data_IF_171287136659
#
_entry.id   IF_171287136659
#
_cell.length_a   1.000
_cell.length_b   1.000
_cell.length_c   1.000
_cell.angle_alpha   90.00
_cell.angle_beta   90.00
_cell.angle_gamma   90.00
#
_symmetry.space_group_name_H-M   'P 1'
#
loop_
_entity.id
_entity.type
_entity.pdbx_description
1 polymer ?
#
# COMPACT_ATOMS: atom_id res chain seq x y z
N UNK A 1 14.26 -9.20 -17.44
CA UNK A 1 13.55 -7.90 -17.34
C UNK A 1 15.01 -7.53 -17.22
N UNK A 2 15.06 -5.98 -17.55
CA UNK A 2 16.65 -4.96 -17.58
C UNK A 2 16.14 -3.99 -16.98
N UNK A 3 17.39 -3.36 -15.56
CA UNK A 3 16.72 -2.38 -15.38
C UNK A 3 16.87 -0.84 -15.76
N UNK A 4 16.80 0.05 -15.14
CA UNK A 4 16.35 1.47 -15.90
C UNK A 4 17.92 1.27 -16.71
N UNK A 5 19.39 0.96 -17.41
CA UNK A 5 19.98 1.34 -17.44
C UNK A 5 20.28 0.16 -18.41
N UNK A 6 19.13 -0.88 -18.88
CA UNK A 6 19.48 -1.70 -19.79
C UNK A 6 20.28 -3.05 -19.57
N UNK A 7 20.42 -2.81 -18.06
CA UNK A 7 21.79 -3.99 -17.99
C UNK A 7 20.37 -5.45 -17.65
N UNK A 8 21.28 -6.50 -18.27
CA UNK A 8 19.95 -7.92 -17.70
C UNK A 8 20.49 -8.30 -15.96
N UNK A 9 19.16 -8.51 -15.57
CA UNK A 9 19.08 -8.71 -14.13
C UNK A 9 19.40 -10.11 -13.55
N UNK A 10 20.23 -11.05 -14.72
CA UNK A 10 21.11 -12.12 -14.72
C UNK A 10 21.88 -12.10 -13.64
N UNK A 11 21.73 -11.91 -12.10
CA UNK A 11 23.18 -11.91 -11.29
C UNK A 11 22.48 -11.62 -10.11
N UNK A 12 21.29 -10.91 -9.98
CA UNK A 12 21.24 -10.49 -9.07
C UNK A 12 19.97 -11.48 -8.45
N UNK A 13 20.09 -11.40 -6.97
CA UNK A 13 19.09 -12.52 -6.15
C UNK A 13 18.03 -12.14 -6.26
N UNK A 14 17.24 -13.32 -6.06
CA UNK A 14 15.48 -13.60 -6.09
C UNK A 14 15.12 -12.60 -6.11
N UNK A 15 13.90 -11.82 -6.48
CA UNK A 15 13.19 -10.94 -5.71
C UNK A 15 11.95 -10.83 -4.93
N UNK A 16 12.45 -11.31 -3.47
CA UNK A 16 11.62 -11.31 -2.26
C UNK A 16 10.57 -10.36 -1.76
N UNK A 17 9.11 -10.37 -2.11
CA UNK A 17 8.53 -9.71 -2.41
C UNK A 17 7.73 -9.61 -1.06
N UNK A 18 7.13 -8.90 -0.22
CA UNK A 18 6.43 -8.53 0.99
C UNK A 18 5.32 -7.71 0.58
N UNK A 19 3.95 -8.18 0.22
CA UNK A 19 3.15 -7.15 -0.29
C UNK A 19 2.13 -6.81 1.10
N UNK A 20 2.30 -6.80 1.82
CA UNK A 20 2.00 -6.40 3.02
C UNK A 20 2.56 -6.31 4.62
N UNK A 21 2.96 -5.63 5.24
CA UNK A 21 3.17 -6.38 6.66
C UNK A 21 2.39 -4.32 7.61
N UNK A 22 2.64 -5.07 8.91
CA UNK A 22 2.16 -4.21 10.23
C UNK A 22 3.29 -3.79 10.62
N UNK A 23 3.49 -2.26 11.12
CA UNK A 23 3.82 -1.72 12.52
C UNK A 23 2.76 -1.32 13.20
N UNK A 24 3.17 -1.02 14.60
CA UNK A 24 1.83 0.13 15.59
C UNK A 24 1.82 0.97 14.51
N UNK A 25 0.32 1.13 14.47
CA UNK A 25 -0.48 2.43 13.65
C UNK A 25 -0.75 3.37 14.78
N UNK A 26 0.70 3.89 15.13
CA UNK A 26 1.63 5.18 15.88
C UNK A 26 1.79 6.09 15.29
N UNK A 27 2.73 7.70 15.51
CA UNK A 27 3.54 8.38 14.96
C UNK A 27 4.98 8.07 15.47
N UNK A 28 4.53 7.46 16.61
CA UNK A 28 5.76 7.21 17.94
C UNK A 28 6.41 5.68 17.15
N UNK A 29 5.69 5.01 16.31
CA UNK A 29 6.37 3.32 15.76
C UNK A 29 7.82 3.33 15.23
N UNK A 30 8.39 2.40 15.33
CA UNK A 30 9.92 2.84 14.59
C UNK A 30 9.97 2.09 13.38
N UNK A 31 9.98 2.60 12.11
CA UNK A 31 9.83 1.94 11.15
C UNK A 31 11.52 1.03 10.84
N UNK A 32 12.40 1.07 11.96
CA UNK A 32 13.70 0.09 11.98
C UNK A 32 13.14 -1.12 12.61
N UNK A 33 12.26 -1.41 12.76
CA UNK A 33 11.36 -2.83 12.75
C UNK A 33 11.38 -3.42 11.49
N UNK A 34 11.07 -2.44 10.49
CA UNK A 34 10.95 -3.37 8.79
C UNK A 34 12.47 -4.18 8.53
N UNK A 35 13.77 -3.78 8.98
CA UNK A 35 14.42 -4.06 8.48
C UNK A 35 14.88 -5.71 9.04
N UNK A 36 13.85 -6.50 9.62
CA UNK A 36 14.08 -7.90 9.70
C UNK A 36 13.40 -8.55 8.62
N UNK A 37 13.11 -7.56 7.59
CA UNK A 37 12.72 -8.60 6.07
C UNK A 37 13.91 -8.00 5.48
N UNK A 38 14.68 -7.17 5.61
CA UNK A 38 15.96 -6.87 4.97
C UNK A 38 16.86 -8.63 5.71
N UNK A 39 16.78 -8.87 6.44
CA UNK A 39 17.73 -9.68 7.51
C UNK A 39 17.18 -11.27 6.31
N UNK A 40 16.34 -11.71 6.01
CA UNK A 40 16.17 -12.39 5.34
C UNK A 40 15.81 -12.78 3.66
N UNK A 41 16.71 -11.15 3.34
CA UNK A 41 16.68 -11.33 1.96
C UNK A 41 15.52 -10.70 1.26
N UNK A 42 14.24 -9.67 1.89
CA UNK A 42 13.34 -8.99 1.38
C UNK A 42 14.09 -7.46 0.25
N UNK A 43 13.17 -7.96 -1.13
CA UNK A 43 13.79 -6.96 -1.55
C UNK A 43 12.76 -5.35 -1.59
N UNK A 44 11.69 -6.12 -1.31
CA UNK A 44 10.36 -5.03 -1.02
C UNK A 44 9.60 -5.71 0.14
N UNK A 45 9.12 -4.32 0.85
CA UNK A 45 7.92 -4.59 1.75
C UNK A 45 7.05 -3.04 1.45
N UNK A 46 6.10 -3.35 1.33
CA UNK A 46 4.37 -2.60 1.58
C UNK A 46 4.14 -2.80 2.97
N UNK A 47 3.83 -1.51 4.03
CA UNK A 47 3.72 -1.08 5.18
C UNK A 47 2.36 -0.35 5.21
N UNK A 48 1.53 -1.19 6.07
CA UNK A 48 0.21 -0.28 6.81
C UNK A 48 0.01 0.86 7.27
N UNK A 49 -0.17 1.97 6.92
CA UNK A 49 -0.11 3.20 7.65
C UNK A 49 -1.79 3.82 7.84
N UNK A 50 -2.58 2.89 7.45
CA UNK A 50 -4.37 2.99 8.21
C UNK A 50 -5.21 2.33 7.40
N UNK A 51 -6.52 1.79 8.37
CA UNK A 51 -7.08 0.64 8.00
C UNK A 51 -8.38 1.26 8.49
N UNK A 52 -9.96 0.47 8.90
CA UNK A 52 -10.89 1.03 8.89
C UNK A 52 -11.40 1.85 10.39
N UNK A 53 -10.57 1.83 11.59
CA UNK A 53 -10.48 2.76 12.87
C UNK A 53 -9.96 3.97 12.71
N UNK A 54 -8.99 3.81 11.79
CA UNK A 54 -8.48 5.36 11.01
C UNK A 54 -9.13 6.34 10.33
N UNK A 55 -9.31 7.60 10.70
CA UNK A 55 -9.74 8.71 9.72
C UNK A 55 -8.63 8.90 8.81
N UNK A 56 -8.90 10.62 8.00
CA UNK A 56 -7.67 10.63 7.02
C UNK A 56 -6.60 11.45 7.82
N UNK A 57 -6.82 11.78 8.84
CA UNK A 57 -5.64 12.93 10.01
C UNK A 57 -4.89 11.72 10.45
N UNK A 58 -5.08 11.24 11.64
CA UNK A 58 -4.75 10.27 12.01
C UNK A 58 -3.71 9.36 11.01
N UNK A 59 -4.41 8.91 10.03
CA UNK A 59 -3.04 8.08 8.91
C UNK A 59 -2.44 9.03 8.30
N UNK A 60 -2.49 10.46 8.02
CA UNK A 60 -1.71 11.61 7.29
C UNK A 60 -0.58 11.49 8.28
N UNK A 61 -0.58 11.78 9.75
CA UNK A 61 0.03 12.05 10.85
C UNK A 61 1.28 10.68 11.01
N UNK A 62 0.40 9.40 10.91
CA UNK A 62 1.05 8.22 10.55
C UNK A 62 2.34 8.43 9.70
N UNK A 63 1.76 8.48 8.37
CA UNK A 63 2.47 8.55 7.25
C UNK A 63 3.54 9.12 6.66
N UNK A 64 3.15 10.47 7.34
CA UNK A 64 4.07 11.76 7.97
C UNK A 64 5.52 11.10 8.27
N UNK A 65 4.95 10.58 9.74
CA UNK A 65 6.26 9.84 10.41
C UNK A 65 6.97 9.35 10.23
N UNK A 66 6.19 8.01 9.59
CA UNK A 66 7.26 6.92 8.65
C UNK A 66 7.79 7.45 8.09
N UNK A 67 7.62 7.97 6.59
CA UNK A 67 8.45 8.89 5.53
C UNK A 67 9.14 9.51 6.39
N UNK A 68 9.22 10.34 6.91
CA UNK A 68 10.05 11.35 7.91
C UNK A 68 11.76 10.25 8.66
N UNK A 69 11.04 9.05 8.78
CA UNK A 69 11.96 8.40 9.73
C UNK A 69 12.67 7.16 8.10
N UNK A 70 12.04 7.08 7.71
CA UNK A 70 12.44 6.35 6.50
C UNK A 70 13.44 7.05 5.68
N UNK A 71 12.88 8.40 5.45
CA UNK A 71 14.28 9.71 4.84
C UNK A 71 15.48 9.93 5.60
N UNK A 72 15.10 9.34 6.90
CA UNK A 72 16.81 9.51 7.57
C UNK A 72 17.26 8.76 7.96
N UNK A 73 17.01 7.36 7.31
CA UNK A 73 17.93 6.12 7.40
C UNK A 73 18.03 5.99 5.93
N UNK A 74 19.56 6.10 5.51
CA UNK A 74 19.97 5.32 4.69
C UNK A 74 19.56 3.96 4.04
N UNK A 75 19.55 2.84 5.09
CA UNK A 75 19.11 1.28 4.58
C UNK A 75 17.54 1.50 4.25
N UNK A 76 16.83 2.47 3.90
CA UNK A 76 15.46 2.17 3.53
C UNK A 76 15.24 3.00 1.94
N UNK A 77 14.77 2.68 1.08
CA UNK A 77 14.70 3.52 0.03
C UNK A 77 12.88 3.68 -0.22
N UNK A 78 12.44 4.84 -0.24
CA UNK A 78 11.09 4.57 -0.68
C UNK A 78 10.70 4.70 -2.02
N UNK A 79 9.99 3.57 -2.32
CA UNK A 79 9.63 3.20 -3.73
C UNK A 79 8.29 3.79 -4.12
N UNK A 80 8.30 4.39 -5.32
CA UNK A 80 7.56 4.92 -6.01
C UNK A 80 7.06 4.03 -7.47
N UNK A 81 7.95 2.74 -7.12
CA UNK A 81 8.08 2.12 -9.27
C UNK A 81 8.41 0.83 -8.94
N UNK A 82 8.53 -0.20 -9.34
CA UNK A 82 9.45 -1.50 -9.75
C UNK A 82 10.48 -1.37 -9.86
N UNK A 83 10.90 -0.01 -10.68
CA UNK A 83 12.37 0.21 -10.96
C UNK A 83 13.20 0.32 -9.61
N UNK A 84 12.52 1.19 -8.39
CA UNK A 84 13.17 1.19 -7.35
C UNK A 84 13.00 0.40 -6.24
N UNK A 85 12.40 -0.57 -6.39
CA UNK A 85 12.60 -1.89 -6.17
C UNK A 85 14.04 -2.43 -6.62
N UNK A 86 14.17 -2.68 -7.48
CA UNK A 86 15.17 -3.01 -8.17
C UNK A 86 16.84 -2.37 -7.88
N UNK A 87 16.34 -0.78 -8.04
CA UNK A 87 17.20 0.34 -7.48
C UNK A 87 18.22 0.06 -5.52
N UNK A 88 16.87 -0.01 -5.02
CA UNK A 88 17.23 -0.27 -3.73
C UNK A 88 17.71 -1.60 -3.76
N UNK A 89 17.57 -3.00 -4.01
CA UNK A 89 18.37 -4.32 -4.05
C UNK A 89 19.91 -3.82 -4.67
N UNK A 90 20.02 -3.33 -5.75
CA UNK A 90 21.48 -2.85 -6.03
C UNK A 90 22.17 -1.98 -5.28
N UNK A 91 21.73 -1.31 -4.57
CA UNK A 91 21.94 -0.39 -3.53
C UNK A 91 22.43 -1.31 -2.11
N UNK A 92 22.01 -2.29 -2.12
CA UNK A 92 21.91 -2.91 -0.40
C UNK A 92 20.76 -2.13 0.69
N UNK A 93 19.62 -1.97 0.15
CA UNK A 93 18.59 -1.22 0.66
C UNK A 93 17.35 -1.95 0.36
N UNK A 94 16.59 -1.88 1.73
CA UNK A 94 15.42 -2.22 1.40
C UNK A 94 14.13 -0.85 0.94
N UNK A 95 13.44 -1.82 -0.20
CA UNK A 95 12.65 -0.87 -0.41
C UNK A 95 11.24 -1.15 0.09
N UNK A 96 10.54 0.35 -0.07
CA UNK A 96 9.63 0.44 1.14
C UNK A 96 8.33 0.94 0.90
N UNK A 97 7.25 0.59 0.23
CA UNK A 97 5.87 1.80 0.07
C UNK A 97 4.96 1.35 0.93
N UNK A 98 3.94 2.06 0.73
CA UNK A 98 2.48 1.95 1.95
C UNK A 98 1.74 1.36 1.77
N UNK A 99 0.62 1.05 2.34
CA UNK A 99 -0.60 0.19 1.43
C UNK A 99 -1.87 0.73 2.74
N UNK A 100 -3.08 1.19 2.42
CA UNK A 100 -4.37 1.46 3.04
C UNK A 100 -5.27 0.16 3.17
N UNK A 101 -5.37 -0.72 4.37
CA UNK A 101 -6.03 -1.54 4.60
C UNK A 101 -7.80 -1.52 4.57
N UNK A 102 -7.92 -0.13 4.34
CA UNK A 102 -9.60 -0.06 4.46
C UNK A 102 -9.61 1.43 3.41
N UNK A 103 -11.27 1.93 2.90
CA UNK A 103 -10.99 3.09 2.49
C UNK A 103 -11.47 4.03 3.39
N UNK A 104 -11.53 4.11 4.60
CA UNK A 104 -12.09 4.68 5.95
C UNK A 104 -10.78 6.09 6.09
N UNK A 105 -9.67 5.94 5.75
CA UNK A 105 -8.66 6.67 5.32
C UNK A 105 -8.76 7.44 4.47
N UNK A 106 -9.68 7.50 3.78
CA UNK A 106 -10.02 8.13 2.21
C UNK A 106 -11.06 9.60 3.09
N UNK A 107 -11.73 8.95 4.19
CA UNK A 107 -13.04 9.90 4.81
C UNK A 107 -14.45 10.54 3.50
N UNK A 108 -14.33 9.58 2.84
CA UNK A 108 -15.04 9.67 1.45
C UNK A 108 -14.62 10.77 0.51
N UNK A 109 -13.48 11.58 0.43
CA UNK A 109 -12.86 12.35 -0.07
C UNK A 109 -11.79 11.46 -1.44
N UNK A 110 -12.65 11.97 -2.57
CA UNK A 110 -11.99 11.36 -4.01
C UNK A 110 -10.30 11.33 -4.14
N UNK A 111 -10.32 12.69 -3.96
CA UNK A 111 -8.90 13.56 -4.13
C UNK A 111 -8.19 12.87 -2.99
N UNK A 112 -8.49 12.58 -1.87
CA UNK A 112 -7.67 12.10 -1.24
C UNK A 112 -6.67 10.34 -1.61
N UNK A 113 -7.45 10.02 -2.87
CA UNK A 113 -6.63 8.69 -3.06
C UNK A 113 -5.06 9.20 -4.14
N UNK A 114 -5.20 10.37 -4.61
CA UNK A 114 -4.00 10.99 -5.40
C UNK A 114 -3.06 11.55 -4.69
N UNK A 115 -3.91 12.43 -3.01
CA UNK A 115 -2.88 12.61 -1.98
C UNK A 115 -2.01 11.45 -1.25
N UNK A 116 -2.53 10.20 -1.47
CA UNK A 116 -1.99 9.18 -0.33
C UNK A 116 -0.61 8.33 -1.54
N UNK A 117 -1.33 8.29 -3.11
CA UNK A 117 -0.32 8.13 -3.91
C UNK A 117 1.17 9.00 -4.07
N UNK A 118 0.84 10.38 -4.22
CA UNK A 118 2.13 10.76 -4.10
C UNK A 118 2.62 11.19 -2.82
N UNK A 119 2.29 10.61 -1.65
CA UNK A 119 2.71 10.17 -0.31
C UNK A 119 3.26 8.71 -0.44
N UNK A 120 3.54 7.61 -1.46
CA UNK A 120 3.97 6.56 -1.39
C UNK A 120 2.62 5.33 -1.09
N UNK A 121 1.78 5.61 -1.04
CA UNK A 121 0.61 4.91 -0.80
C UNK A 121 0.81 4.05 -2.11
N UNK A 122 0.77 3.05 -2.41
CA UNK A 122 0.55 2.01 -3.62
C UNK A 122 -0.46 0.87 -4.06
N UNK A 123 -0.76 0.71 -2.33
CA UNK A 123 -2.16 -0.37 -2.63
C UNK A 123 -3.00 0.07 -1.79
N UNK A 124 -4.94 0.00 -2.01
CA UNK A 124 -5.70 0.02 -1.18
C UNK A 124 -6.38 -0.79 -1.38
N UNK A 125 -7.02 -1.49 0.02
CA UNK A 125 -7.97 -2.46 -0.05
C UNK A 125 -9.44 -1.75 0.55
N UNK A 126 -11.12 -1.80 -0.46
CA UNK A 126 -12.00 -1.12 0.06
C UNK A 126 -12.65 -1.50 1.04
N UNK A 127 -12.61 -2.34 1.63
CA UNK A 127 -13.13 -2.90 3.25
C UNK A 127 -12.59 -3.57 3.70
N UNK A 128 -12.26 -3.53 5.05
CA UNK A 128 -11.74 -4.26 5.84
C UNK A 128 -12.69 -4.85 6.64
N UNK A 129 -13.25 -6.55 6.43
CA UNK A 129 -13.92 -7.25 6.77
C UNK A 129 -15.21 -6.90 7.00
N UNK A 130 -15.73 -5.83 7.05
CA UNK A 130 -16.99 -5.10 7.29
C UNK A 130 -17.81 -4.33 6.17
N UNK A 131 -18.83 -4.02 5.60
CA UNK A 131 -19.16 -3.21 5.23
C UNK A 131 -18.90 -1.56 5.75
N UNK A 132 -17.93 -0.87 4.63
CA UNK A 132 -18.06 0.29 4.53
C UNK A 132 -18.70 1.11 3.46
N UNK A 133 -18.29 2.62 3.39
CA UNK A 133 -18.90 3.40 2.28
C UNK A 133 -18.22 3.05 0.72
N UNK A 134 -17.44 2.75 0.37
CA UNK A 134 -16.54 2.14 -0.51
C UNK A 134 -17.55 0.94 -0.84
N UNK A 135 -17.58 -0.09 -0.11
CA UNK A 135 -18.45 -2.04 -0.38
C UNK A 135 -18.44 -2.70 0.41
N UNK A 136 -18.87 -4.13 0.20
CA UNK A 136 -19.10 -5.15 1.25
C UNK A 136 -17.63 -5.88 1.42
N UNK A 137 -17.20 -6.08 2.82
CA UNK A 137 -16.15 -6.79 3.27
C UNK A 137 -16.42 -8.34 3.64
N UNK A 138 -15.41 -9.46 3.50
CA UNK A 138 -15.37 -10.74 3.64
C UNK A 138 -16.48 -11.29 4.80
N UNK A 139 -16.69 -10.25 5.59
CA UNK A 139 -17.46 -10.96 6.81
C UNK A 139 -18.65 -10.00 7.16
N UNK A 140 -19.72 -9.50 6.07
CA UNK A 140 -20.40 -9.22 5.48
C UNK A 140 -21.37 -10.89 5.59
N UNK A 141 -22.93 -10.85 6.10
CA UNK A 141 -23.91 -11.44 6.24
C UNK A 141 -24.31 -11.76 4.13
N UNK A 142 -24.39 -9.94 3.93
CA UNK A 142 -25.13 -9.69 2.61
C UNK A 142 -23.78 -8.96 2.15
N UNK A 143 -23.38 -9.27 0.70
CA UNK A 143 -22.32 -9.24 -0.29
C UNK A 143 -23.23 -8.53 -1.08
N UNK A 144 -23.11 -7.03 -1.15
CA UNK A 144 -23.29 -5.79 -1.75
C UNK A 144 -22.51 -5.71 -3.62
N UNK A 145 -21.54 -5.44 -2.70
CA UNK A 145 -20.25 -5.47 -3.72
C UNK A 145 -19.67 -4.12 -3.47
N UNK A 146 -18.82 -3.97 -4.37
CA UNK A 146 -18.65 -1.99 -4.71
C UNK A 146 -20.03 -1.06 -4.74
N UNK A 147 -19.84 -0.14 -3.95
CA UNK A 147 -21.03 1.07 -3.76
C UNK A 147 -20.81 1.81 -4.83
N UNK A 148 -21.61 3.11 -5.31
CA UNK A 148 -21.59 3.69 -6.23
C UNK A 148 -19.93 4.45 -6.42
N UNK A 149 -19.62 4.90 -4.85
CA UNK A 149 -18.45 5.46 -4.41
C UNK A 149 -17.52 4.70 -4.67
N UNK A 150 -17.51 3.71 -4.27
CA UNK A 150 -16.40 2.41 -4.45
C UNK A 150 -15.70 2.18 -5.44
N UNK A 151 -17.03 2.42 -6.84
CA UNK A 151 -16.58 2.43 -7.81
C UNK A 151 -15.57 3.37 -8.85
N UNK A 152 -16.45 4.81 -8.63
CA UNK A 152 -15.75 5.64 -8.41
C UNK A 152 -14.12 5.94 -7.62
N UNK A 153 -13.81 5.35 -6.64
CA UNK A 153 -12.61 5.66 -6.40
C UNK A 153 -12.08 4.83 -6.93
N UNK A 154 -12.40 3.22 -7.10
CA UNK A 154 -11.30 2.62 -8.03
C UNK A 154 -11.00 3.32 -9.65
N UNK A 155 -12.21 3.93 -9.50
CA UNK A 155 -11.73 4.48 -11.15
C UNK A 155 -10.28 6.04 -10.93
N UNK A 156 -10.12 6.91 -9.78
CA UNK A 156 -8.84 7.78 -9.30
C UNK A 156 -8.01 6.62 -9.07
N UNK A 157 -8.07 5.42 -8.25
CA UNK A 157 -6.91 4.69 -8.20
C UNK A 157 -6.29 4.20 -9.52
N UNK A 158 -7.24 3.70 -10.56
CA UNK A 158 -7.03 3.77 -11.79
C UNK A 158 -5.85 4.93 -12.37
N UNK A 159 -6.60 5.60 -12.56
CA UNK A 159 -5.99 6.93 -13.26
C UNK A 159 -4.94 7.52 -12.39
N UNK A 160 -4.83 6.96 -10.89
CA UNK A 160 -3.22 7.54 -10.34
C UNK A 160 -2.15 6.43 -10.72
N UNK A 161 -2.58 5.25 -10.67
CA UNK A 161 -1.84 3.70 -11.07
C UNK A 161 -1.34 3.54 -9.25
N UNK A 162 -2.68 3.33 -8.72
CA UNK A 162 -2.40 2.68 -7.29
C UNK A 162 -3.53 1.38 -7.50
N UNK A 163 -2.64 0.41 -6.89
CA UNK A 163 -3.47 -1.12 -6.98
C UNK A 163 -4.53 -0.97 -6.40
N UNK A 164 -5.41 -1.96 -6.32
CA UNK A 164 -6.76 -2.16 -5.76
C UNK A 164 -6.56 -3.68 -5.37
N UNK A 165 -6.43 -3.88 -3.91
CA UNK A 165 -6.74 -4.85 -3.51
C UNK A 165 -7.67 -5.35 -2.56
N UNK A 166 -8.24 -6.71 -3.08
CA UNK A 166 -9.28 -7.45 -2.86
C UNK A 166 -9.16 -8.08 -1.47
N UNK A 167 -7.95 -8.15 -1.12
CA UNK A 167 -7.85 -8.52 0.45
C UNK A 167 -9.16 -8.14 1.36
N UNK A 168 -9.73 -8.86 2.65
CA UNK A 168 -10.64 -8.23 2.97
C UNK A 168 -11.70 -8.04 2.83
N UNK A 169 -12.00 -7.99 1.55
CA UNK A 169 -13.43 -7.62 0.78
C UNK A 169 -14.58 -8.93 0.46
N UNK A 170 -15.15 -8.33 0.43
CA UNK A 170 -16.01 -9.55 -0.15
C UNK A 170 -15.81 -10.22 -1.24
N UNK A 171 -16.51 -11.57 -2.11
CA UNK A 171 -16.63 -11.82 -3.30
C UNK A 171 -16.97 -11.42 -4.30
N UNK A 172 -18.18 -10.47 -3.88
CA UNK A 172 -18.61 -9.62 -5.22
C UNK A 172 -17.69 -8.27 -5.06
N UNK A 173 -17.45 -7.53 -3.98
CA UNK A 173 -16.53 -6.47 -3.88
C UNK A 173 -15.10 -6.89 -4.77
N UNK A 174 -14.56 -7.84 -4.62
CA UNK A 174 -13.05 -8.16 -5.58
C UNK A 174 -13.68 -8.10 -6.88
N UNK A 175 -14.55 -8.95 -7.10
CA UNK A 175 -14.96 -9.08 -9.12
C UNK A 175 -15.27 -7.97 -9.58
N UNK A 176 -15.96 -6.85 -8.36
CA UNK A 176 -16.58 -5.51 -9.31
C UNK A 176 -15.04 -4.80 -8.91
N UNK A 177 -13.85 -4.80 -8.97
CA UNK A 177 -12.46 -4.11 -8.41
C UNK A 177 -11.96 -4.50 -10.07
N UNK A 178 -12.35 -5.83 -10.56
CA UNK A 178 -12.10 -6.25 -12.24
C UNK A 178 -12.62 -5.74 -13.01
N UNK A 179 -13.74 -4.81 -12.85
CA UNK A 179 -15.00 -4.74 -13.97
C UNK A 179 -14.77 -2.81 -13.99
N UNK A 180 -13.77 -2.54 -13.14
CA UNK A 180 -13.93 -1.33 -13.25
C UNK A 180 -12.76 -0.98 -13.88
#
# INVERSE_FOLDING_TARGET
>A
MTNAKGETLDGLPPLLWDQHCCLPLTPDANVGHLLRFQEIGASFVSVNVGYAPNDADSTLTILESFRRQLAADQRFLLAGSAADVVTAQESGRLAVAFDLEDANPLDGQLDMVERYHRLGVRTLVPAYNYRNAAGSGCMDAEDEGLTAYGRAMVREMNQVGMVADGSHSSIRTGLDLCEV
#
